data_IF_317207294529
#
_entry.id   IF_317207294529
#
_cell.length_a   1.000
_cell.length_b   1.000
_cell.length_c   1.000
_cell.angle_alpha   90.00
_cell.angle_beta   90.00
_cell.angle_gamma   90.00
#
_symmetry.space_group_name_H-M   'P 1'
#
loop_
_entity.id
_entity.type
_entity.pdbx_description
1 polymer ?
#
# COMPACT_ATOMS: atom_id res chain seq x y z
N UNK A 1 -25.59 -57.34 -57.46
CA UNK A 1 -25.41 -56.37 -56.64
C UNK A 1 -24.52 -55.70 -57.17
N UNK A 2 -25.18 -54.46 -57.98
CA UNK A 2 -25.73 -53.49 -57.21
C UNK A 2 -24.82 -52.06 -57.11
N UNK A 3 -24.42 -51.43 -58.42
CA UNK A 3 -24.13 -49.71 -58.82
C UNK A 3 -23.56 -49.36 -58.18
N UNK A 4 -22.35 -49.23 -59.26
CA UNK A 4 -22.22 -47.93 -59.92
C UNK A 4 -21.88 -46.61 -59.68
N UNK A 5 -20.72 -46.05 -59.84
CA UNK A 5 -20.47 -44.52 -60.05
C UNK A 5 -21.21 -44.05 -61.17
N UNK A 6 -21.63 -42.66 -61.14
CA UNK A 6 -22.21 -41.77 -62.12
C UNK A 6 -21.87 -40.21 -61.97
N UNK A 7 -21.23 -39.29 -63.29
CA UNK A 7 -20.63 -38.12 -62.64
C UNK A 7 -21.68 -37.35 -63.45
N UNK A 8 -21.19 -35.98 -63.35
CA UNK A 8 -21.97 -34.47 -64.28
C UNK A 8 -23.46 -34.57 -63.93
N UNK A 9 -23.83 -32.75 -64.03
CA UNK A 9 -23.08 -31.85 -64.03
C UNK A 9 -23.94 -30.15 -63.90
N UNK A 10 -23.74 -29.27 -63.99
CA UNK A 10 -23.93 -27.77 -64.38
C UNK A 10 -24.72 -26.93 -63.55
N UNK A 11 -23.72 -25.68 -62.98
CA UNK A 11 -24.17 -24.38 -63.47
C UNK A 11 -25.26 -23.57 -63.28
N UNK A 12 -25.52 -22.86 -63.06
CA UNK A 12 -25.76 -21.25 -63.56
C UNK A 12 -25.56 -20.15 -62.29
N UNK A 13 -24.91 -19.10 -63.10
CA UNK A 13 -24.56 -17.81 -62.33
C UNK A 13 -25.66 -16.71 -61.88
N UNK A 14 -25.91 -15.79 -61.36
CA UNK A 14 -27.05 -14.87 -61.23
C UNK A 14 -25.61 -13.47 -60.72
N UNK A 15 -25.10 -13.09 -61.60
CA UNK A 15 -25.03 -11.82 -61.79
C UNK A 15 -26.22 -10.74 -61.83
N UNK A 16 -26.07 -9.87 -60.92
CA UNK A 16 -26.67 -8.60 -60.98
C UNK A 16 -25.78 -7.29 -60.96
N UNK A 17 -25.29 -6.76 -62.29
CA UNK A 17 -24.91 -5.87 -62.31
C UNK A 17 -25.82 -4.30 -62.18
N UNK A 18 -25.55 -3.82 -61.38
CA UNK A 18 -26.55 -1.78 -61.37
C UNK A 18 -24.89 -0.93 -61.09
N UNK A 19 -25.13 -0.31 -62.10
CA UNK A 19 -24.22 0.80 -62.46
C UNK A 19 -23.67 1.75 -61.31
N UNK A 20 -22.34 1.92 -61.74
CA UNK A 20 -21.69 2.98 -61.04
C UNK A 20 -21.86 4.38 -61.34
N UNK A 21 -22.66 5.19 -60.57
CA UNK A 21 -22.57 6.51 -60.41
C UNK A 21 -21.91 7.31 -59.65
N UNK A 22 -20.49 7.56 -60.70
CA UNK A 22 -19.59 8.34 -59.83
C UNK A 22 -20.62 9.86 -59.66
N UNK A 23 -20.62 9.83 -57.91
CA UNK A 23 -20.67 11.49 -57.54
C UNK A 23 -19.87 11.32 -56.49
N UNK A 24 -18.48 12.30 -56.78
CA UNK A 24 -17.59 12.47 -55.82
C UNK A 24 -18.43 13.49 -55.07
N UNK A 25 -18.37 13.77 -54.24
CA UNK A 25 -18.91 14.49 -52.71
C UNK A 25 -17.97 14.60 -51.36
N UNK A 26 -16.78 15.20 -51.80
CA UNK A 26 -15.89 16.02 -50.42
C UNK A 26 -16.58 15.63 -49.41
N UNK A 27 -16.79 14.47 -48.62
CA UNK A 27 -17.66 14.73 -47.22
C UNK A 27 -16.23 14.72 -46.46
N UNK A 28 -16.33 15.33 -45.39
CA UNK A 28 -15.34 15.64 -44.20
C UNK A 28 -15.31 14.64 -43.23
N UNK A 29 -14.08 14.24 -43.00
CA UNK A 29 -14.14 12.95 -41.81
C UNK A 29 -15.29 13.18 -40.75
N UNK A 30 -16.15 13.12 -40.56
CA UNK A 30 -17.10 13.15 -39.15
C UNK A 30 -16.92 12.23 -38.69
N UNK A 31 -15.59 13.17 -37.33
CA UNK A 31 -15.62 12.69 -36.44
C UNK A 31 -16.97 12.13 -35.07
N UNK A 32 -17.54 10.86 -35.57
CA UNK A 32 -17.96 10.44 -35.10
C UNK A 32 -17.68 9.63 -33.71
N UNK A 33 -17.63 10.60 -32.72
CA UNK A 33 -16.80 10.35 -31.62
C UNK A 33 -17.40 8.74 -31.13
N UNK A 34 -16.28 7.93 -30.84
CA UNK A 34 -16.86 6.80 -30.53
C UNK A 34 -17.68 6.50 -29.05
N UNK A 35 -18.31 5.87 -28.80
CA UNK A 35 -19.09 6.11 -27.71
C UNK A 35 -18.37 5.25 -27.11
N UNK A 36 -18.41 6.39 -25.77
CA UNK A 36 -17.25 6.49 -24.45
C UNK A 36 -17.69 4.91 -24.00
N UNK A 37 -16.31 4.02 -23.40
CA UNK A 37 -16.66 2.25 -23.54
C UNK A 37 -17.55 2.52 -22.45
N UNK A 38 -18.80 2.64 -22.06
CA UNK A 38 -19.99 2.16 -20.77
C UNK A 38 -19.16 0.70 -20.12
N UNK A 39 -18.08 0.77 -19.03
CA UNK A 39 -17.68 -0.12 -18.44
C UNK A 39 -18.09 -0.42 -17.22
N UNK A 40 -19.03 -0.45 -16.48
CA UNK A 40 -19.85 -1.70 -15.25
C UNK A 40 -19.66 -1.82 -14.00
N UNK A 41 -18.57 -0.72 -13.39
CA UNK A 41 -18.29 -0.62 -12.26
C UNK A 41 -18.05 0.85 -11.76
N UNK A 42 -18.82 1.14 -10.39
CA UNK A 42 -18.22 2.56 -10.07
C UNK A 42 -17.10 2.67 -9.65
N UNK A 43 -16.60 4.07 -9.67
CA UNK A 43 -14.93 4.33 -9.56
C UNK A 43 -15.29 4.18 -7.90
N UNK A 44 -13.92 4.31 -7.68
CA UNK A 44 -13.44 3.94 -5.98
C UNK A 44 -14.55 5.24 -5.46
N UNK A 45 -13.96 5.87 -6.07
CA UNK A 45 -14.04 7.76 -5.48
C UNK A 45 -15.78 7.90 -5.25
N UNK A 46 -16.56 6.79 -6.37
CA UNK A 46 -18.55 6.85 -6.22
C UNK A 46 -18.42 5.50 -5.01
N UNK A 47 -17.73 4.13 -5.04
CA UNK A 47 -17.85 3.52 -4.13
C UNK A 47 -17.90 3.77 -2.64
N UNK A 48 -16.93 4.49 -2.60
CA UNK A 48 -16.77 5.35 -0.74
C UNK A 48 -18.19 6.49 -0.82
N UNK A 49 -18.45 7.51 -1.68
CA UNK A 49 -19.43 8.15 -1.56
C UNK A 49 -20.96 7.56 -1.41
N UNK A 50 -20.98 6.20 -2.06
CA UNK A 50 -22.74 5.23 -1.96
C UNK A 50 -22.62 4.29 -0.49
N UNK A 51 -21.43 4.27 -0.50
CA UNK A 51 -21.49 3.49 0.92
C UNK A 51 -21.55 3.99 2.39
N UNK A 52 -20.51 5.45 2.21
CA UNK A 52 -21.04 6.42 2.99
C UNK A 52 -22.14 7.08 3.53
N UNK A 53 -23.13 7.28 1.43
CA UNK A 53 -24.70 7.32 2.06
C UNK A 53 -25.24 6.44 3.23
N UNK A 54 -25.10 4.94 2.05
CA UNK A 54 -26.30 4.29 2.32
C UNK A 54 -26.17 3.89 3.75
N UNK A 55 -25.28 4.26 4.71
CA UNK A 55 -24.97 3.56 6.41
C UNK A 55 -24.51 4.80 6.91
N UNK A 56 -25.04 6.15 6.10
CA UNK A 56 -24.75 7.05 7.31
C UNK A 56 -23.37 7.33 8.12
N UNK A 57 -22.29 7.15 7.77
CA UNK A 57 -20.88 6.71 8.32
C UNK A 57 -19.63 8.06 6.95
N UNK A 58 -19.54 9.48 7.20
CA UNK A 58 -18.73 9.93 6.96
C UNK A 58 -17.56 9.58 5.65
N UNK A 59 -18.01 10.31 4.69
CA UNK A 59 -16.92 9.69 3.86
C UNK A 59 -15.11 9.84 3.76
N UNK A 60 -14.96 11.09 4.77
CA UNK A 60 -13.72 11.21 4.58
C UNK A 60 -12.86 10.25 5.96
N UNK A 61 -14.05 9.35 6.41
CA UNK A 61 -13.36 8.38 7.97
C UNK A 61 -13.86 7.36 6.97
N UNK A 62 -14.31 6.67 6.06
CA UNK A 62 -14.02 5.34 5.34
C UNK A 62 -12.88 5.45 4.30
N UNK A 63 -12.54 6.90 3.50
CA UNK A 63 -11.27 6.92 3.01
C UNK A 63 -10.18 6.91 4.10
N UNK A 64 -10.35 7.09 5.36
CA UNK A 64 -9.42 7.35 6.05
C UNK A 64 -8.57 6.11 6.04
N UNK A 65 -10.23 5.54 6.30
CA UNK A 65 -9.61 3.68 7.21
C UNK A 65 -8.90 2.79 5.81
N UNK A 66 -9.37 3.20 4.70
CA UNK A 66 -9.41 2.55 3.53
C UNK A 66 -7.72 2.59 3.01
N UNK A 67 -7.08 4.04 3.53
CA UNK A 67 -5.75 4.65 3.41
C UNK A 67 -5.02 3.87 4.21
N UNK A 68 -5.29 4.11 5.60
CA UNK A 68 -4.36 3.37 6.51
C UNK A 68 -4.00 1.85 6.52
N UNK A 69 -5.53 0.79 5.70
CA UNK A 69 -5.51 -0.50 5.72
C UNK A 69 -4.85 -0.77 4.71
N UNK A 70 -4.59 -0.13 3.16
CA UNK A 70 -4.12 -0.85 2.23
C UNK A 70 -3.90 0.35 1.45
N UNK A 71 -3.48 1.42 1.79
CA UNK A 71 -3.55 3.04 0.77
C UNK A 71 -4.46 2.99 -0.13
N UNK A 72 -6.09 2.25 -0.20
CA UNK A 72 -7.00 2.41 -1.17
C UNK A 72 -6.77 1.22 -2.53
N UNK A 73 -5.96 0.14 -1.93
CA UNK A 73 -5.75 -0.91 -2.85
C UNK A 73 -6.07 -1.99 -2.75
N UNK A 74 -7.14 -2.59 -3.41
CA UNK A 74 -7.78 -3.64 -3.05
C UNK A 74 -7.21 -5.50 -2.89
N UNK A 75 -5.33 -5.63 -3.52
CA UNK A 75 -4.74 -6.42 -3.46
C UNK A 75 -5.42 -7.44 -4.66
N UNK A 76 -6.09 -6.89 -5.51
CA UNK A 76 -6.33 -8.32 -6.33
C UNK A 76 -7.85 -9.58 -5.74
N UNK A 77 -8.13 -8.73 -4.14
CA UNK A 77 -8.82 -9.74 -3.79
C UNK A 77 -7.84 -11.14 -2.45
N UNK A 78 -6.50 -10.89 -2.87
CA UNK A 78 -5.70 -11.66 -1.81
C UNK A 78 -5.98 -11.07 -0.65
N UNK A 79 -5.82 -12.24 0.54
CA UNK A 79 -5.61 -12.45 1.76
C UNK A 79 -4.36 -11.38 2.08
N UNK A 80 -4.47 -10.81 2.90
CA UNK A 80 -2.80 -10.30 3.98
C UNK A 80 -3.13 -11.17 4.89
N UNK A 81 -1.59 -11.08 5.54
CA UNK A 81 -1.06 -12.11 6.26
C UNK A 81 -2.11 -12.48 7.33
N UNK A 82 -2.97 -11.42 7.92
CA UNK A 82 -3.96 -11.54 9.26
C UNK A 82 -5.33 -11.80 8.53
N UNK A 83 -5.45 -12.49 7.27
CA UNK A 83 -6.28 -13.02 6.66
C UNK A 83 -7.67 -12.00 6.39
N UNK A 84 -7.28 -11.13 6.19
CA UNK A 84 -8.03 -9.56 5.63
C UNK A 84 -7.94 -8.87 4.05
N UNK A 85 -9.21 -9.21 4.09
CA UNK A 85 -9.34 -8.62 2.44
C UNK A 85 -10.22 -7.21 1.63
N UNK A 86 -9.37 -7.03 0.60
CA UNK A 86 -9.76 -6.04 0.07
C UNK A 86 -9.25 -4.66 1.07
N UNK A 87 -9.98 -3.25 0.43
CA UNK A 87 -9.73 -1.93 0.29
C UNK A 87 -9.61 -1.61 1.70
N UNK A 88 -10.80 -2.40 2.47
CA UNK A 88 -11.07 -1.96 3.91
C UNK A 88 -10.79 -2.43 4.82
N UNK A 89 -9.84 -4.25 4.44
CA UNK A 89 -9.03 -5.14 5.33
C UNK A 89 -10.24 -5.57 6.35
N UNK A 90 -11.22 -6.18 5.37
CA UNK A 90 -12.05 -6.94 5.91
C UNK A 90 -11.83 -8.27 6.41
N UNK A 91 -11.54 -8.69 7.66
CA UNK A 91 -10.90 -10.03 8.25
C UNK A 91 -11.54 -11.22 8.66
N UNK A 92 -11.09 -12.13 8.66
CA UNK A 92 -11.40 -13.74 8.80
C UNK A 92 -11.05 -14.19 9.87
N UNK A 93 -10.61 -13.76 10.75
CA UNK A 93 -10.04 -14.60 12.16
C UNK A 93 -10.64 -14.47 13.24
N UNK A 94 -10.17 -15.39 14.63
CA UNK A 94 -10.76 -15.74 15.32
C UNK A 94 -10.75 -14.66 16.38
N UNK A 95 -9.88 -13.21 15.87
CA UNK A 95 -10.24 -12.63 16.95
C UNK A 95 -10.88 -10.92 16.24
N UNK A 96 -10.39 -11.36 14.46
CA UNK A 96 -11.25 -9.80 14.09
C UNK A 96 -12.39 -10.25 12.75
N UNK A 97 -13.31 -10.65 13.17
CA UNK A 97 -14.50 -11.32 12.25
C UNK A 97 -15.21 -10.56 11.40
N UNK A 98 -15.13 -9.35 10.97
CA UNK A 98 -15.36 -8.26 10.26
C UNK A 98 -15.96 -8.65 8.99
N UNK A 99 -15.44 -9.41 8.55
CA UNK A 99 -15.68 -10.26 6.58
C UNK A 99 -17.21 -11.10 7.29
N UNK A 100 -17.17 -11.92 8.29
CA UNK A 100 -18.57 -12.23 8.56
C UNK A 100 -19.69 -11.20 8.75
N UNK A 101 -18.98 -10.33 9.71
CA UNK A 101 -20.10 -9.23 9.95
C UNK A 101 -20.74 -8.66 8.99
N UNK A 102 -19.66 -8.32 7.88
CA UNK A 102 -19.87 -7.39 6.99
C UNK A 102 -21.17 -8.49 6.10
N UNK A 103 -20.79 -9.73 5.57
CA UNK A 103 -21.49 -10.73 4.77
C UNK A 103 -22.95 -10.87 5.58
N UNK A 104 -22.92 -10.87 7.46
CA UNK A 104 -24.66 -10.89 7.55
C UNK A 104 -25.36 -9.86 7.58
N UNK A 105 -24.16 -8.48 7.45
CA UNK A 105 -25.31 -7.00 7.68
C UNK A 105 -25.97 -7.05 6.51
N UNK A 106 -24.70 -6.75 5.60
CA UNK A 106 -25.22 -6.72 3.99
C UNK A 106 -25.77 -7.35 3.19
N UNK A 107 -25.80 -8.88 3.61
CA UNK A 107 -26.67 -10.12 2.73
C UNK A 107 -25.76 -10.75 1.46
N UNK A 108 -24.24 -9.95 1.69
CA UNK A 108 -23.80 -9.86 0.46
C UNK A 108 -22.94 -11.29 0.59
N UNK A 109 -22.40 -12.29 -0.44
CA UNK A 109 -21.62 -13.42 -0.60
C UNK A 109 -19.68 -12.77 0.17
N UNK A 110 -19.35 -13.50 1.10
CA UNK A 110 -18.02 -13.52 1.92
C UNK A 110 -16.97 -13.44 0.36
N UNK A 111 -17.29 -14.13 -0.67
CA UNK A 111 -16.11 -13.63 -1.65
C UNK A 111 -16.50 -12.67 -2.16
N UNK A 112 -17.80 -12.29 -2.63
CA UNK A 112 -18.09 -10.85 -3.20
C UNK A 112 -17.08 -9.97 -2.25
N UNK A 113 -17.37 -9.53 -1.19
CA UNK A 113 -17.11 -8.60 -0.47
C UNK A 113 -15.42 -8.74 0.03
N UNK A 114 -15.17 -10.14 -0.06
CA UNK A 114 -13.50 -9.88 -0.33
C UNK A 114 -12.64 -9.66 -1.69
N UNK A 115 -13.13 -10.03 -2.60
CA UNK A 115 -13.12 -9.92 -4.16
C UNK A 115 -13.11 -8.53 -4.91
N UNK A 116 -14.53 -7.72 -4.74
CA UNK A 116 -15.06 -6.73 -5.40
C UNK A 116 -15.23 -5.24 -4.23
N UNK A 117 -14.03 -4.21 -5.20
CA UNK A 117 -14.11 -3.19 -4.11
C UNK A 117 -15.06 -2.48 -3.38
N UNK A 118 -15.84 -2.18 -4.48
CA UNK A 118 -17.71 -1.38 -4.12
C UNK A 118 -17.89 -2.13 -2.84
N UNK A 119 -18.45 -3.51 -3.09
CA UNK A 119 -18.60 -4.39 -2.18
C UNK A 119 -17.89 -4.38 -0.71
N UNK A 120 -16.80 -4.43 -0.73
CA UNK A 120 -15.38 -4.46 0.30
C UNK A 120 -15.77 -3.39 1.04
N UNK A 121 -15.71 -2.09 0.63
CA UNK A 121 -15.97 -0.85 0.85
C UNK A 121 -17.39 -0.45 1.40
N UNK A 122 -18.53 -0.92 0.89
CA UNK A 122 -19.76 -1.47 1.14
C UNK A 122 -19.93 -1.76 2.69
N UNK A 123 -19.42 -3.04 2.79
CA UNK A 123 -19.22 -4.25 3.88
C UNK A 123 -18.58 -3.31 5.13
N UNK A 124 -17.55 -2.98 5.05
CA UNK A 124 -16.85 -2.13 6.02
C UNK A 124 -17.84 -0.54 6.25
N UNK A 125 -18.93 -0.16 5.81
CA UNK A 125 -19.30 0.66 5.95
C UNK A 125 -20.80 0.21 6.90
N UNK A 126 -21.03 -0.61 6.66
CA UNK A 126 -22.10 -1.72 7.63
C UNK A 126 -21.63 -2.07 8.88
N UNK A 127 -20.22 -2.57 8.77
CA UNK A 127 -19.87 -2.83 10.10
C UNK A 127 -19.67 -1.35 11.00
N UNK A 128 -19.09 -0.71 10.87
CA UNK A 128 -18.85 0.36 11.22
C UNK A 128 -20.23 1.46 11.75
N UNK A 129 -21.25 1.33 10.98
CA UNK A 129 -22.63 1.51 11.02
C UNK A 129 -23.51 1.09 12.62
N UNK A 130 -22.95 -0.60 12.09
CA UNK A 130 -23.76 -1.40 13.73
C UNK A 130 -22.75 -0.78 14.80
N UNK A 131 -21.42 -0.54 14.98
CA UNK A 131 -20.52 0.03 16.00
C UNK A 131 -20.79 1.02 16.44
N UNK A 132 -21.20 1.89 15.28
CA UNK A 132 -21.88 2.94 15.79
C UNK A 132 -23.00 3.33 16.49
N UNK A 133 -24.13 2.70 16.04
CA UNK A 133 -24.83 2.27 16.65
C UNK A 133 -25.11 1.58 18.08
N UNK A 134 -24.02 0.22 18.07
CA UNK A 134 -24.02 0.12 19.39
C UNK A 134 -23.01 1.12 20.79
N UNK A 135 -22.60 1.99 20.09
CA UNK A 135 -21.98 3.08 20.75
C UNK A 135 -22.40 4.19 21.26
N UNK A 136 -24.08 4.24 20.61
CA UNK A 136 -25.06 5.21 20.75
C UNK A 136 -24.86 6.46 20.01
N UNK A 137 -24.19 6.47 18.82
CA UNK A 137 -23.83 7.55 17.94
C UNK A 137 -24.67 7.23 16.77
N UNK A 138 -25.61 8.81 17.03
CA UNK A 138 -26.85 8.59 16.18
C UNK A 138 -26.93 9.89 15.52
N UNK A 139 -27.67 10.44 14.82
CA UNK A 139 -28.49 11.17 14.09
C UNK A 139 -27.40 12.62 13.73
N UNK A 140 -27.60 13.44 13.89
CA UNK A 140 -26.90 14.28 13.29
C UNK A 140 -25.26 14.45 14.14
N UNK A 141 -24.78 13.45 15.11
CA UNK A 141 -23.75 13.42 16.07
C UNK A 141 -23.24 12.77 14.70
N UNK A 142 -23.56 11.60 13.85
CA UNK A 142 -23.08 10.72 12.98
C UNK A 142 -22.19 11.51 11.88
N UNK A 143 -22.90 12.97 11.86
CA UNK A 143 -21.95 14.12 10.73
C UNK A 143 -20.86 14.65 11.63
N UNK A 144 -20.33 14.68 12.72
CA UNK A 144 -18.77 15.00 13.34
C UNK A 144 -18.03 13.75 13.26
N UNK A 145 -16.98 14.30 12.60
CA UNK A 145 -15.86 13.41 12.30
C UNK A 145 -15.34 13.02 14.16
N UNK A 146 -15.24 13.89 15.00
CA UNK A 146 -14.85 13.59 15.94
C UNK A 146 -15.40 12.47 16.83
N UNK A 147 -16.45 11.93 16.48
CA UNK A 147 -17.19 11.10 17.52
C UNK A 147 -16.88 10.31 17.28
N UNK A 148 -16.67 10.25 15.66
CA UNK A 148 -16.10 8.59 15.49
C UNK A 148 -15.19 7.27 16.54
N UNK A 149 -14.59 8.05 17.13
CA UNK A 149 -13.33 7.60 17.65
C UNK A 149 -13.07 6.09 18.15
N UNK A 150 -13.59 6.02 19.28
CA UNK A 150 -14.79 4.72 19.34
C UNK A 150 -15.04 3.76 18.92
N UNK A 151 -15.54 4.23 17.89
CA UNK A 151 -16.08 3.21 16.61
C UNK A 151 -14.85 3.35 15.61
N UNK A 152 -14.18 3.71 15.32
CA UNK A 152 -12.92 3.55 14.40
C UNK A 152 -11.73 2.43 15.24
N UNK A 153 -11.88 2.94 16.71
CA UNK A 153 -11.27 1.74 17.31
C UNK A 153 -11.26 0.66 17.67
N UNK A 154 -12.84 0.64 17.67
CA UNK A 154 -13.06 -0.83 17.97
C UNK A 154 -13.10 -1.82 16.49
N UNK A 155 -13.28 -1.36 15.61
CA UNK A 155 -13.23 -1.52 13.84
C UNK A 155 -11.65 -2.10 13.61
N UNK A 156 -10.81 -1.84 14.10
CA UNK A 156 -9.31 -2.33 14.25
C UNK A 156 -9.24 -4.32 14.86
N UNK A 157 -9.99 -4.11 15.78
CA UNK A 157 -9.75 -5.41 16.36
C UNK A 157 -8.82 -5.68 17.38
N UNK A 158 -8.14 -4.83 17.67
CA UNK A 158 -6.83 -4.20 18.29
C UNK A 158 -6.10 -5.20 19.51
N UNK A 159 -5.67 -5.79 19.61
CA UNK A 159 -5.64 -7.01 20.88
C UNK A 159 -5.44 -6.10 22.27
N UNK A 160 -5.10 -4.96 22.33
CA UNK A 160 -5.23 -3.82 22.94
C UNK A 160 -5.46 -2.41 22.77
N UNK A 161 -5.66 -1.47 24.07
CA UNK A 161 -5.93 -0.48 24.33
C UNK A 161 -5.57 0.31 23.49
N UNK A 162 -3.72 0.52 23.80
CA UNK A 162 -2.66 0.79 22.74
C UNK A 162 -2.35 0.73 21.37
N UNK A 163 -3.04 -0.14 21.06
CA UNK A 163 -2.52 -0.58 19.99
C UNK A 163 -3.86 -0.25 19.38
N UNK A 164 -5.29 -0.45 19.71
CA UNK A 164 -6.12 0.03 19.21
C UNK A 164 -6.12 2.11 18.47
N UNK A 165 -5.56 2.50 20.05
CA UNK A 165 -5.17 3.83 19.55
C UNK A 165 -4.03 4.67 18.88
N UNK A 166 -3.21 3.45 18.44
CA UNK A 166 -2.29 3.77 17.96
C UNK A 166 -3.01 3.59 15.96
N UNK A 167 -4.17 3.00 15.78
CA UNK A 167 -4.36 2.79 15.00
C UNK A 167 -5.46 3.78 14.64
N UNK A 168 -6.24 4.21 15.29
CA UNK A 168 -6.90 5.42 15.31
C UNK A 168 -6.45 6.87 15.45
N UNK A 169 -5.45 7.00 15.95
CA UNK A 169 -4.72 8.04 15.96
C UNK A 169 -3.96 8.39 14.64
N UNK A 170 -3.72 7.36 13.70
CA UNK A 170 -3.21 7.25 12.18
C UNK A 170 -4.52 7.40 11.53
N UNK A 171 -5.39 6.57 11.49
CA UNK A 171 -6.53 6.97 10.54
C UNK A 171 -6.92 8.95 10.36
N UNK A 172 -6.84 9.33 11.93
CA UNK A 172 -7.05 11.17 11.83
C UNK A 172 -6.04 11.53 11.64
N UNK A 173 -4.73 11.02 11.76
CA UNK A 173 -3.78 11.83 10.86
C UNK A 173 -3.54 11.69 9.32
N UNK A 174 -4.35 10.95 8.84
CA UNK A 174 -4.16 10.56 7.46
C UNK A 174 -5.41 11.83 6.82
N UNK A 175 -6.51 11.61 7.87
CA UNK A 175 -7.89 12.60 6.95
C UNK A 175 -7.07 13.99 7.78
N UNK A 176 -6.56 14.20 8.59
CA UNK A 176 -5.73 15.92 8.75
C UNK A 176 -4.77 16.07 7.84
N UNK A 177 -3.83 15.30 6.87
CA UNK A 177 -3.36 15.29 6.13
C UNK A 177 -4.08 15.62 4.56
N UNK A 178 -5.24 14.95 4.39
CA UNK A 178 -6.14 14.76 3.35
C UNK A 178 -5.10 13.67 2.80
N UNK A 179 -6.24 12.57 1.33
CA UNK A 179 -5.47 11.90 0.54
C UNK A 179 -5.94 12.32 -0.55
N UNK A 180 -4.74 11.51 -1.90
CA UNK A 180 -4.88 12.01 -2.84
C UNK A 180 -4.36 10.80 -3.71
N UNK A 181 -4.75 9.95 -3.61
CA UNK A 181 -4.87 8.65 -4.36
C UNK A 181 -6.10 7.54 -5.06
N UNK A 182 -5.06 6.86 -5.96
CA UNK A 182 -6.28 5.90 -6.45
C UNK A 182 -7.51 6.51 -7.14
N UNK A 183 -7.40 7.78 -7.25
CA UNK A 183 -8.31 8.47 -8.01
C UNK A 183 -9.60 8.77 -7.11
N UNK A 184 -9.28 8.62 -5.91
CA UNK A 184 -9.97 9.37 -4.55
C UNK A 184 -8.77 10.59 -3.91
N UNK A 185 -9.94 11.34 -3.39
CA UNK A 185 -9.19 12.65 -2.85
C UNK A 185 -10.13 12.98 -1.79
N UNK A 186 -9.83 13.37 -0.46
CA UNK A 186 -10.43 13.78 0.32
C UNK A 186 -9.52 14.97 0.76
N UNK A 187 -10.21 16.37 1.61
CA UNK A 187 -9.59 17.72 1.35
C UNK A 187 -8.66 17.23 3.13
N UNK A 188 -7.33 18.08 3.40
CA UNK A 188 -6.76 17.68 4.96
C UNK A 188 -8.19 18.73 5.74
N UNK A 189 -8.51 17.70 6.71
CA UNK A 189 -9.05 18.57 7.54
C UNK A 189 -8.47 18.15 8.69
N UNK A 190 -8.04 18.91 9.71
CA UNK A 190 -7.78 18.87 11.25
C UNK A 190 -9.41 18.06 12.01
N UNK A 191 -8.96 17.19 12.81
CA UNK A 191 -10.07 16.99 13.28
C UNK A 191 -9.48 16.75 14.73
N UNK A 192 -9.96 16.98 16.07
CA UNK A 192 -9.67 16.90 17.37
C UNK A 192 -10.47 15.56 18.19
N UNK A 193 -10.36 14.87 18.17
CA UNK A 193 -11.35 13.58 18.11
C UNK A 193 -11.96 13.50 19.85
N UNK A 194 -12.90 12.98 20.06
CA UNK A 194 -13.61 12.61 21.14
C UNK A 194 -12.88 11.26 21.65
N UNK A 195 -11.76 11.11 22.39
CA UNK A 195 -11.33 9.53 22.60
C UNK A 195 -11.98 9.06 23.22
N UNK A 196 -13.05 9.48 24.28
CA UNK A 196 -13.46 8.51 25.09
C UNK A 196 -13.04 8.20 26.07
N UNK A 197 -13.38 6.03 25.87
CA UNK A 197 -12.51 5.43 27.43
C UNK A 197 -10.90 5.68 26.76
N UNK A 198 -10.36 6.21 25.75
CA UNK A 198 -9.09 5.85 25.43
C UNK A 198 -7.97 7.01 25.88
N UNK A 199 -9.06 7.98 26.01
CA UNK A 199 -8.41 9.54 26.56
C UNK A 199 -7.05 8.91 27.95
N UNK A 200 -7.22 8.20 28.37
CA UNK A 200 -6.25 7.88 29.57
C UNK A 200 -5.15 6.54 29.39
N UNK A 201 -5.49 6.24 27.82
CA UNK A 201 -4.93 5.01 27.32
C UNK A 201 -3.56 5.97 26.57
N UNK A 202 -2.49 5.54 27.40
CA UNK A 202 -1.04 6.02 26.87
C UNK A 202 -0.87 5.68 25.35
N UNK A 203 -0.20 6.75 24.85
CA UNK A 203 0.19 6.54 23.42
C UNK A 203 1.23 5.21 23.02
N UNK A 204 1.14 4.34 22.30
CA UNK A 204 2.48 3.85 21.98
C UNK A 204 3.36 4.62 21.57
N UNK A 205 4.69 4.00 22.06
CA UNK A 205 5.77 4.78 21.69
C UNK A 205 6.16 5.74 23.18
N UNK A 206 4.85 6.29 24.18
CA UNK A 206 5.05 7.11 25.20
C UNK A 206 7.34 6.78 25.63
N UNK A 207 7.81 7.53 25.78
CA UNK A 207 9.37 7.11 26.32
C UNK A 207 9.19 7.34 27.88
N UNK A 208 9.07 6.09 28.19
CA UNK A 208 9.15 6.07 29.82
C UNK A 208 10.83 4.88 29.91
N UNK A 209 11.29 5.55 30.94
CA UNK A 209 12.33 4.82 31.49
C UNK A 209 12.00 3.68 31.28
N UNK A 210 11.48 3.13 31.59
CA UNK A 210 11.12 1.32 31.74
C UNK A 210 11.14 1.24 29.89
N UNK A 211 10.42 1.56 29.27
CA UNK A 211 10.00 1.41 27.55
C UNK A 211 11.65 1.78 27.24
N UNK A 212 12.23 2.64 27.19
CA UNK A 212 13.91 3.30 26.84
C UNK A 212 14.63 2.01 27.03
N UNK A 213 14.58 1.67 28.67
CA UNK A 213 15.41 0.49 28.90
C UNK A 213 15.30 -1.04 28.16
N UNK A 214 14.10 -1.15 27.60
CA UNK A 214 13.82 -2.61 26.93
C UNK A 214 13.64 -2.72 25.80
N UNK A 215 13.77 -1.76 25.08
CA UNK A 215 14.30 -1.51 23.84
C UNK A 215 15.93 -1.25 22.82
N UNK A 216 15.95 -2.20 22.02
CA UNK A 216 17.23 -2.85 21.93
C UNK A 216 18.11 -1.68 21.09
N UNK A 217 16.99 -0.94 19.82
CA UNK A 217 17.19 0.23 19.19
C UNK A 217 16.49 0.99 19.70
N UNK A 218 17.33 2.14 19.98
CA UNK A 218 17.00 3.52 20.49
C UNK A 218 16.11 3.97 19.76
N UNK A 219 14.95 4.24 20.06
CA UNK A 219 13.84 5.34 19.63
C UNK A 219 13.07 4.57 18.79
N UNK A 220 13.17 2.63 19.27
CA UNK A 220 11.88 2.24 18.62
C UNK A 220 10.59 2.71 19.32
N UNK A 221 9.26 1.76 19.76
CA UNK A 221 8.28 1.81 20.26
C UNK A 221 8.77 0.38 20.76
N UNK A 222 8.54 0.31 22.14
CA UNK A 222 8.26 -0.99 22.50
C UNK A 222 7.12 -1.48 22.76
N UNK A 223 6.25 -2.88 21.89
CA UNK A 223 4.87 -3.35 22.27
C UNK A 223 4.83 -4.56 21.80
N UNK A 224 5.04 -5.18 23.05
CA UNK A 224 5.66 -7.06 23.16
C UNK A 224 4.52 -7.41 22.27
N UNK A 225 4.85 -8.61 21.36
CA UNK A 225 4.68 -9.52 20.94
C UNK A 225 3.91 -10.53 21.92
N UNK A 226 2.78 -10.92 21.74
CA UNK A 226 2.46 -12.39 22.70
C UNK A 226 3.52 -13.15 23.07
N UNK A 227 4.15 -13.55 24.27
CA UNK A 227 4.22 -14.42 24.54
C UNK A 227 4.74 -15.64 24.75
N UNK A 228 3.52 -16.11 23.49
CA UNK A 228 2.97 -17.74 22.82
C UNK A 228 3.70 -17.89 21.48
N UNK A 229 3.99 -16.32 21.19
CA UNK A 229 4.81 -16.21 19.53
C UNK A 229 6.63 -15.97 19.18
N UNK A 230 7.34 -16.55 20.86
CA UNK A 230 8.38 -16.75 20.47
C UNK A 230 8.63 -17.23 21.43
N UNK A 231 10.52 -17.33 21.90
CA UNK A 231 10.79 -18.54 22.36
C UNK A 231 11.49 -17.63 23.77
N UNK A 232 11.86 -17.28 24.95
CA UNK A 232 13.02 -16.87 26.16
C UNK A 232 14.11 -17.46 25.64
N UNK A 233 15.10 -16.29 25.16
CA UNK A 233 16.22 -17.02 24.86
C UNK A 233 16.65 -17.16 23.92
N UNK A 234 17.96 -17.80 23.06
CA UNK A 234 18.02 -18.24 21.87
C UNK A 234 19.28 -18.89 22.01
N UNK A 235 19.43 -19.68 21.08
CA UNK A 235 20.12 -21.54 20.98
C UNK A 235 21.65 -20.89 20.41
N UNK A 236 21.73 -19.94 19.44
CA UNK A 236 22.75 -19.08 19.01
C UNK A 236 23.04 -17.85 18.80
N UNK A 237 24.21 -17.29 18.14
CA UNK A 237 24.42 -16.38 18.05
C UNK A 237 23.69 -15.66 16.97
N UNK A 238 23.39 -13.93 17.06
CA UNK A 238 22.91 -13.39 16.21
C UNK A 238 24.02 -13.07 15.18
N UNK A 239 23.90 -13.82 13.74
CA UNK A 239 24.50 -13.38 12.89
C UNK A 239 24.03 -13.18 11.44
N UNK A 240 23.06 -12.71 11.70
CA UNK A 240 21.69 -12.88 10.37
C UNK A 240 20.81 -11.99 10.38
N UNK A 241 20.71 -10.71 9.65
CA UNK A 241 19.11 -9.55 9.22
C UNK A 241 18.71 -10.59 8.12
N UNK A 242 17.16 -10.33 8.66
CA UNK A 242 16.43 -10.75 7.62
C UNK A 242 15.26 -9.61 7.23
N UNK A 243 15.31 -9.04 6.01
CA UNK A 243 14.38 -8.05 5.85
C UNK A 243 12.68 -9.12 5.37
N UNK A 244 11.94 -8.71 5.73
CA UNK A 244 10.56 -8.93 5.58
C UNK A 244 9.76 -8.13 4.57
N UNK A 245 8.82 -8.46 3.83
CA UNK A 245 7.17 -7.18 3.77
C UNK A 245 6.16 -8.36 4.17
N UNK A 246 5.25 -7.47 4.70
CA UNK A 246 4.23 -8.04 5.50
C UNK A 246 3.43 -8.39 4.90
N UNK A 247 3.15 -8.54 3.98
CA UNK A 247 1.52 -8.17 3.19
C UNK A 247 0.24 -8.43 3.95
N UNK A 248 0.21 -6.90 4.30
CA UNK A 248 -0.40 -5.88 5.31
C UNK A 248 0.04 -4.97 6.10
N UNK A 249 -1.14 -3.94 6.67
CA UNK A 249 -0.76 -2.71 7.06
C UNK A 249 0.47 -3.15 8.85
N UNK A 250 0.90 -1.86 8.99
CA UNK A 250 1.19 -1.74 10.42
C UNK A 250 1.21 -2.17 11.34
N UNK A 251 -0.15 -1.45 11.58
CA UNK A 251 -0.78 -1.74 12.47
C UNK A 251 -1.94 -3.12 12.58
N UNK A 252 -2.06 -3.65 11.56
CA UNK A 252 -2.40 -5.28 11.71
C UNK A 252 -1.79 -6.01 12.09
N UNK A 253 -0.28 -5.76 11.49
CA UNK A 253 0.97 -6.71 12.04
C UNK A 253 1.04 -6.98 13.43
N UNK A 254 1.18 -5.83 13.87
CA UNK A 254 1.38 -5.62 15.23
C UNK A 254 0.38 -6.54 16.15
N UNK A 255 -1.09 -6.13 15.40
CA UNK A 255 -1.90 -6.95 16.54
C UNK A 255 -2.04 -8.62 16.25
N UNK A 256 -2.00 -8.79 14.97
CA UNK A 256 -1.24 -10.18 14.60
C UNK A 256 -0.51 -11.00 15.74
N UNK A 257 0.72 -10.09 15.72
CA UNK A 257 1.43 -10.49 16.43
C UNK A 257 1.29 -10.66 18.12
N UNK A 258 0.50 -10.21 18.55
CA UNK A 258 -0.25 -10.38 19.73
C UNK A 258 -0.98 -10.80 20.05
N UNK A 259 -2.28 -11.49 18.90
CA UNK A 259 -3.22 -12.43 18.75
C UNK A 259 -1.67 -14.18 19.19
N UNK A 260 -2.28 -14.90 20.74
CA UNK A 260 -1.76 -15.86 20.60
C UNK A 260 -1.72 -17.14 19.88
N UNK A 261 -2.68 -17.38 18.99
CA UNK A 261 -3.34 -17.99 18.08
C UNK A 261 -2.04 -17.87 16.76
N UNK A 262 -1.68 -17.01 16.07
CA UNK A 262 -0.57 -17.06 14.70
C UNK A 262 0.32 -17.38 15.36
N UNK A 263 0.88 -17.88 16.40
CA UNK A 263 2.12 -18.67 16.40
C UNK A 263 3.41 -17.89 15.21
N UNK A 264 3.59 -16.72 15.11
CA UNK A 264 4.76 -15.90 14.35
C UNK A 264 4.92 -14.65 15.37
N UNK A 265 6.10 -14.59 15.04
CA UNK A 265 6.36 -12.66 15.37
C UNK A 265 7.63 -12.66 14.77
N UNK A 266 8.25 -11.14 14.79
CA UNK A 266 9.20 -10.54 14.25
C UNK A 266 9.87 -9.63 15.73
N UNK A 267 10.96 -9.48 15.01
CA UNK A 267 11.37 -8.29 16.35
C UNK A 267 11.45 -6.81 16.03
N UNK A 268 11.46 -6.63 15.25
CA UNK A 268 11.15 -5.24 14.54
C UNK A 268 9.54 -5.32 13.19
N UNK A 269 8.85 -3.94 13.53
CA UNK A 269 7.78 -3.74 12.40
C UNK A 269 8.54 -2.06 11.73
N UNK A 270 8.46 -1.72 11.05
CA UNK A 270 8.34 -0.64 10.20
C UNK A 270 7.11 -0.12 9.53
N UNK A 271 7.24 1.25 9.82
CA UNK A 271 5.93 1.53 9.28
C UNK A 271 6.39 2.69 7.87
N UNK A 272 5.42 2.27 6.89
CA UNK A 272 5.54 3.17 5.05
C UNK A 272 5.46 4.53 5.62
N UNK A 273 4.63 4.80 5.79
CA UNK A 273 4.09 6.34 6.12
C UNK A 273 5.46 7.22 6.10
N UNK A 274 6.02 6.85 7.46
CA UNK A 274 7.28 7.99 8.20
C UNK A 274 8.17 7.01 8.59
N UNK A 275 8.54 5.80 8.89
CA UNK A 275 9.43 4.93 8.87
C UNK A 275 9.38 4.82 10.54
N UNK A 276 8.37 4.61 11.06
CA UNK A 276 8.09 4.75 12.58
C UNK A 276 8.69 3.10 13.07
N UNK A 277 9.58 2.84 13.62
CA UNK A 277 9.79 1.82 14.31
C UNK A 277 9.50 1.08 15.29
N UNK A 278 8.82 0.09 15.26
CA UNK A 278 8.26 -0.90 16.75
C UNK A 278 8.89 -2.16 16.74
N UNK A 279 9.58 -2.58 18.26
CA UNK A 279 9.96 -3.51 18.27
C UNK A 279 9.05 -4.50 19.31
N UNK A 280 8.93 -5.28 19.07
CA UNK A 280 8.42 -6.34 19.40
C UNK A 280 8.70 -7.69 20.13
N UNK A 281 10.03 -8.23 19.96
CA UNK A 281 10.37 -9.18 20.64
C UNK A 281 12.03 -8.60 21.27
N UNK A 282 12.10 -8.47 22.36
CA UNK A 282 13.78 -8.29 22.30
C UNK A 282 14.50 -9.30 21.64
N UNK A 283 16.03 -8.66 21.17
CA UNK A 283 16.85 -9.68 20.24
C UNK A 283 17.33 -10.88 20.74
N UNK A 284 17.34 -10.39 22.09
CA UNK A 284 18.07 -11.51 23.15
C UNK A 284 16.98 -12.81 22.87
N UNK A 285 15.84 -12.70 22.84
CA UNK A 285 14.51 -13.76 22.60
C UNK A 285 14.24 -14.27 20.82
N UNK A 286 13.85 -15.32 20.80
CA UNK A 286 13.72 -15.71 19.39
C UNK A 286 12.55 -15.81 18.73
N UNK A 287 12.62 -14.65 18.13
CA UNK A 287 11.22 -14.71 17.54
C UNK A 287 11.08 -15.89 16.25
N UNK A 288 9.82 -15.37 15.68
CA UNK A 288 9.16 -16.75 14.87
C UNK A 288 8.44 -16.23 13.69
N UNK A 289 9.83 -15.63 12.88
CA UNK A 289 9.82 -15.02 11.41
C UNK A 289 10.38 -15.83 10.43
N UNK A 290 11.37 -16.64 10.29
CA UNK A 290 12.20 -17.20 9.18
C UNK A 290 12.31 -18.66 9.91
N UNK A 291 11.49 -20.15 10.38
CA UNK A 291 11.86 -21.33 10.47
C UNK A 291 12.78 -21.53 11.43
N UNK A 292 13.45 -22.62 10.18
CA UNK A 292 14.65 -23.26 11.07
C UNK A 292 16.01 -22.10 11.22
N UNK A 293 15.96 -20.70 10.81
CA UNK A 293 16.64 -20.07 10.96
C UNK A 293 16.12 -18.95 11.94
N UNK A 294 15.56 -19.08 12.86
CA UNK A 294 14.77 -18.42 13.79
C UNK A 294 16.27 -18.10 15.20
N UNK A 295 16.93 -19.19 15.28
CA UNK A 295 17.80 -19.46 16.26
C UNK A 295 19.23 -18.69 16.32
N UNK A 296 19.39 -17.71 14.80
CA UNK A 296 20.41 -16.73 14.70
C UNK A 296 20.19 -15.88 14.50
N UNK A 297 18.97 -15.21 13.68
CA UNK A 297 18.69 -14.29 12.80
C UNK A 297 17.81 -13.24 13.58
N UNK A 298 17.43 -11.46 12.99
CA UNK A 298 16.92 -10.99 13.31
C UNK A 298 16.07 -10.25 12.11
N UNK A 299 14.30 -10.96 12.21
CA UNK A 299 13.71 -10.60 11.30
C UNK A 299 13.29 -9.45 11.86
N UNK A 300 13.02 -8.32 10.44
CA UNK A 300 12.70 -6.95 10.58
C UNK A 300 10.95 -7.12 9.25
N UNK A 301 10.21 -6.53 9.71
CA UNK A 301 8.89 -6.79 8.98
C UNK A 301 8.61 -5.00 8.72
N UNK A 302 8.54 -5.25 7.28
CA UNK A 302 7.98 -3.59 6.55
C UNK A 302 6.75 -3.60 5.92
N UNK A 303 6.26 -2.68 6.29
CA UNK A 303 4.91 -2.76 6.38
C UNK A 303 4.62 -2.86 4.70
N UNK A 304 3.65 -3.23 4.24
CA UNK A 304 3.27 -3.64 2.10
C UNK A 304 2.87 -4.69 1.76
N UNK A 305 2.92 -4.44 0.57
CA UNK A 305 2.96 -5.71 -0.39
C UNK A 305 3.48 -5.85 -1.08
N UNK A 306 4.74 -7.17 -1.65
CA UNK A 306 5.43 -7.59 -2.58
C UNK A 306 5.51 -7.23 -3.86
N UNK A 307 4.13 -6.40 -4.27
CA UNK A 307 3.75 -6.21 -6.15
C UNK A 307 3.34 -5.45 -5.64
N UNK A 308 3.33 -4.39 -5.08
CA UNK A 308 2.82 -2.63 -4.36
C UNK A 308 4.22 -1.79 -3.99
N UNK A 309 5.21 -1.23 -5.07
CA UNK A 309 6.06 -0.50 -4.84
C UNK A 309 6.13 0.59 -4.38
N UNK A 310 4.87 1.62 -4.25
CA UNK A 310 4.33 2.39 -3.37
C UNK A 310 4.72 2.34 -1.89
N UNK A 311 4.35 1.54 -1.27
CA UNK A 311 4.63 0.69 0.12
C UNK A 311 6.45 0.98 0.25
N UNK A 312 7.16 1.47 -0.68
CA UNK A 312 8.49 0.95 -0.20
C UNK A 312 9.16 2.53 -0.23
N UNK A 313 8.37 3.25 0.61
CA UNK A 313 9.01 4.69 0.43
C UNK A 313 10.77 4.83 1.17
N UNK A 314 10.96 5.95 1.27
CA UNK A 314 12.02 6.65 1.82
C UNK A 314 12.37 6.55 3.34
N UNK A 315 10.92 7.28 3.97
CA UNK A 315 11.23 7.28 5.41
C UNK A 315 11.54 5.91 5.90
N UNK A 316 10.76 4.68 5.09
CA UNK A 316 10.86 3.01 5.46
C UNK A 316 12.55 2.94 5.52
N UNK A 317 12.91 2.70 3.91
CA UNK A 317 14.46 2.05 3.90
C UNK A 317 15.42 2.76 4.96
N UNK A 318 14.64 4.36 4.87
CA UNK A 318 16.44 4.81 5.82
C UNK A 318 15.85 4.64 7.28
N UNK A 319 14.70 4.49 7.85
CA UNK A 319 14.66 3.27 9.33
C UNK A 319 14.87 2.66 9.43
N UNK A 320 14.73 1.44 8.55
CA UNK A 320 15.18 0.35 8.07
C UNK A 320 16.42 -0.22 8.51
N UNK A 321 17.07 0.80 7.44
CA UNK A 321 18.71 0.73 6.98
C UNK A 321 19.54 1.02 8.08
N UNK A 322 18.89 2.25 9.29
CA UNK A 322 19.56 2.70 10.25
C UNK A 322 19.32 1.58 11.38
N UNK A 323 18.67 0.94 11.54
CA UNK A 323 17.99 0.23 12.56
C UNK A 323 19.41 -1.18 12.21
N UNK A 324 19.27 -1.63 10.96
CA UNK A 324 19.86 -3.22 10.61
C UNK A 324 21.27 -2.19 10.66
N UNK A 325 22.10 -1.28 10.15
CA UNK A 325 22.86 -0.84 10.62
C UNK A 325 23.86 -1.04 11.80
N UNK A 326 22.66 -0.56 12.62
CA UNK A 326 22.73 -0.11 14.25
C UNK A 326 23.10 -1.84 14.80
N UNK A 327 21.95 -2.84 14.45
CA UNK A 327 22.05 -4.61 14.60
C UNK A 327 23.40 -4.86 13.88
N UNK A 328 23.91 -4.23 13.37
CA UNK A 328 25.27 -4.96 12.62
C UNK A 328 26.73 -4.57 13.46
N UNK A 329 26.46 -3.75 13.86
CA UNK A 329 27.88 -2.39 13.97
C UNK A 329 27.72 -3.38 15.66
N UNK A 330 26.42 -3.47 16.50
CA UNK A 330 26.59 -4.17 17.80
C UNK A 330 26.73 -5.33 18.10
N UNK A 331 26.44 -6.11 16.64
CA UNK A 331 26.70 -8.01 16.62
C UNK A 331 28.20 -8.44 15.48
N UNK A 332 28.81 -6.69 15.43
CA UNK A 332 30.05 -7.27 14.51
C UNK A 332 28.94 -8.41 13.20
N UNK A 333 27.95 -8.14 12.40
CA UNK A 333 27.53 -8.62 11.16
C UNK A 333 28.27 -7.65 10.26
N UNK A 334 29.46 -8.05 9.03
CA UNK A 334 29.47 -8.07 8.06
C UNK A 334 28.37 -7.16 7.31
N UNK A 335 28.34 -6.15 6.36
CA UNK A 335 27.06 -5.20 5.72
C UNK A 335 27.14 -5.32 4.31
N UNK A 336 26.99 -6.75 4.22
CA UNK A 336 26.53 -7.44 3.11
C UNK A 336 25.63 -8.13 2.83
N UNK A 337 24.97 -8.95 1.31
CA UNK A 337 24.24 -9.87 1.18
C UNK A 337 24.02 -11.22 1.54
N UNK A 338 25.27 -11.71 1.88
CA UNK A 338 25.48 -12.71 2.69
C UNK A 338 24.74 -13.10 4.04
N UNK A 339 24.75 -11.55 4.62
CA UNK A 339 24.32 -11.74 6.13
C UNK A 339 23.12 -10.73 6.23
N UNK A 340 22.75 -9.95 5.51
CA UNK A 340 21.85 -9.22 5.13
C UNK A 340 20.99 -9.72 4.43
N UNK A 341 19.91 -10.31 4.67
CA UNK A 341 18.89 -11.31 3.22
C UNK A 341 17.75 -11.10 3.62
N UNK A 342 17.33 -10.97 2.48
CA UNK A 342 15.40 -11.36 1.82
C UNK A 342 14.89 -13.06 2.66
N UNK A 343 13.75 -12.43 3.25
CA UNK A 343 13.01 -14.16 3.40
C UNK A 343 13.10 -15.30 2.38
N UNK A 344 12.57 -14.67 1.32
CA UNK A 344 13.12 -15.74 -0.15
C UNK A 344 14.29 -16.19 -0.38
N UNK A 345 15.80 -15.79 0.24
CA UNK A 345 16.77 -16.04 0.03
C UNK A 345 17.13 -17.09 0.97
N UNK A 346 16.43 -17.07 2.02
CA UNK A 346 16.79 -18.19 3.44
C UNK A 346 16.19 -19.42 2.86
N UNK A 347 17.14 -20.44 3.59
CA UNK A 347 16.35 -22.23 3.09
C UNK A 347 15.68 -22.35 4.09
N UNK A 348 14.51 -23.68 3.34
CA UNK A 348 13.15 -24.27 3.37
C UNK A 348 12.31 -22.73 3.91
N UNK A 349 12.37 -21.70 2.98
CA UNK A 349 11.64 -21.19 2.30
C UNK A 349 10.49 -21.27 1.49
N UNK A 350 9.23 -21.19 1.97
CA UNK A 350 8.05 -20.84 0.82
C UNK A 350 7.29 -19.65 0.57
N UNK A 351 8.53 -18.48 0.93
CA UNK A 351 8.00 -16.99 0.78
C UNK A 351 8.25 -16.19 0.05
N UNK A 352 7.73 -15.41 -0.81
CA UNK A 352 8.28 -14.99 -1.90
C UNK A 352 9.19 -13.14 -1.52
N UNK A 353 8.21 -12.93 -0.11
CA UNK A 353 9.07 -11.29 -0.11
C UNK A 353 10.61 -11.16 0.72
N UNK A 354 11.15 -10.02 0.72
CA UNK A 354 10.56 -9.24 0.26
C UNK A 354 10.42 -8.74 -0.61
N UNK A 355 10.01 -9.37 -1.88
CA UNK A 355 9.71 -9.24 -3.07
C UNK A 355 10.41 -8.74 -4.40
N UNK A 356 10.13 -8.19 -5.13
CA UNK A 356 11.00 -7.96 -6.69
C UNK A 356 10.95 -5.99 -6.87
N UNK A 357 9.72 -5.64 -6.08
CA UNK A 357 10.07 -4.28 -5.76
C UNK A 357 11.15 -3.46 -4.37
N UNK A 358 11.37 -4.58 -4.01
CA UNK A 358 12.75 -4.30 -3.36
C UNK A 358 14.06 -3.78 -3.36
N UNK A 359 14.16 -2.61 -3.15
CA UNK A 359 15.48 -2.22 -3.84
C UNK A 359 16.68 -2.53 -3.16
N UNK A 360 17.26 -3.80 -3.36
CA UNK A 360 18.31 -3.96 -2.59
C UNK A 360 19.51 -3.36 -2.57
N UNK A 361 19.88 -2.65 -3.73
CA UNK A 361 21.10 -2.01 -4.14
C UNK A 361 20.65 -0.59 -3.00
N UNK A 362 19.65 0.13 -3.29
CA UNK A 362 19.76 1.27 -2.43
C UNK A 362 19.25 0.78 -0.50
N UNK A 363 18.57 -0.05 -0.56
CA UNK A 363 18.62 -0.55 0.82
C UNK A 363 20.84 -0.28 1.60
N UNK A 364 21.13 -0.98 0.67
CA UNK A 364 22.53 -1.43 1.58
C UNK A 364 23.36 -0.56 0.55
N UNK A 365 23.34 0.69 0.12
CA UNK A 365 23.59 1.91 0.15
C UNK A 365 23.67 2.44 1.65
N UNK A 366 22.11 2.36 1.90
CA UNK A 366 21.65 3.64 3.07
C UNK A 366 22.68 2.55 4.39
N UNK A 367 22.42 1.09 4.51
CA UNK A 367 22.83 0.48 4.92
C UNK A 367 24.37 0.60 5.39
N UNK A 368 25.59 0.58 4.45
CA UNK A 368 26.76 1.28 4.85
C UNK A 368 26.84 2.69 4.94
N UNK A 369 26.02 3.91 5.33
CA UNK A 369 26.15 4.59 5.28
C UNK A 369 26.27 5.96 4.36
N UNK A 370 26.38 4.86 2.76
CA UNK A 370 25.95 6.03 2.12
C UNK A 370 25.02 6.64 2.06
N UNK A 371 25.42 7.90 1.00
CA UNK A 371 23.71 8.70 0.77
C UNK A 371 23.44 8.88 -0.30
N UNK A 372 22.19 7.61 -0.53
CA UNK A 372 21.53 7.57 -1.90
C UNK A 372 21.59 8.83 -2.65
N UNK A 373 22.80 8.85 -3.98
CA UNK A 373 22.38 9.67 -4.57
C UNK A 373 21.01 9.83 -5.43
N UNK A 374 20.78 11.39 -4.88
CA UNK A 374 20.14 11.81 -6.31
C UNK A 374 18.57 12.45 -6.02
N UNK A 375 17.97 12.99 -4.95
CA UNK A 375 16.38 13.22 -3.99
C UNK A 375 15.86 15.02 -4.97
N UNK A 376 15.31 14.90 -5.48
CA UNK A 376 14.82 16.09 -6.17
C UNK A 376 13.35 16.32 -5.39
N UNK A 377 13.02 17.61 -5.47
CA UNK A 377 11.59 18.32 -5.50
C UNK A 377 11.49 18.91 -6.65
N UNK A 378 9.85 18.74 -7.00
CA UNK A 378 9.40 19.15 -7.90
C UNK A 378 8.79 20.56 -7.66
N UNK A 379 8.42 21.41 -8.77
CA UNK A 379 8.19 22.55 -8.55
C UNK A 379 6.57 22.61 -9.54
N UNK A 380 5.24 23.24 -8.82
CA UNK A 380 4.47 23.36 -9.32
C UNK A 380 3.63 22.25 -8.58
N UNK A 381 2.24 21.91 -8.97
CA UNK A 381 0.84 21.11 -8.19
C UNK A 381 0.36 20.34 -9.85
N UNK A 382 -0.28 19.44 -9.95
CA UNK A 382 -0.87 18.55 -11.05
C UNK A 382 0.03 17.80 -12.01
N UNK A 383 1.29 17.80 -11.60
CA UNK A 383 2.19 17.40 -12.08
C UNK A 383 2.38 15.97 -12.50
N UNK A 384 1.94 15.49 -13.73
CA UNK A 384 2.27 14.37 -14.24
C UNK A 384 3.06 13.27 -14.24
N UNK A 385 2.72 11.82 -13.72
CA UNK A 385 4.16 10.74 -14.18
C UNK A 385 3.26 9.81 -15.04
N UNK A 386 3.77 9.58 -16.09
CA UNK A 386 3.32 8.69 -17.02
C UNK A 386 3.99 7.28 -16.67
N UNK A 387 3.36 6.23 -17.58
CA UNK A 387 4.18 5.23 -17.91
C UNK A 387 5.45 4.94 -18.39
N UNK A 388 5.61 5.73 -19.38
CA UNK A 388 7.10 6.04 -20.63
C UNK A 388 7.52 7.49 -20.40
N UNK A 389 8.86 7.67 -21.11
CA UNK A 389 9.06 8.91 -20.99
C UNK A 389 8.71 9.39 -22.64
N UNK A 390 7.10 9.44 -23.02
CA UNK A 390 6.50 10.05 -24.39
C UNK A 390 4.76 10.40 -23.25
N UNK A 391 4.60 11.66 -24.29
CA UNK A 391 3.10 12.59 -23.63
C UNK A 391 1.74 11.67 -24.15
N UNK A 392 2.14 10.93 -25.18
CA UNK A 392 0.87 9.69 -24.97
C UNK A 392 0.80 8.46 -24.41
N UNK A 393 2.06 8.07 -23.46
CA UNK A 393 1.96 7.40 -22.48
C UNK A 393 0.68 7.34 -20.95
N UNK A 394 0.22 6.21 -20.71
CA UNK A 394 -0.51 5.91 -19.70
C UNK A 394 -0.25 7.56 -18.69
N UNK A 395 -1.25 8.44 -18.15
CA UNK A 395 -1.01 8.81 -16.61
C UNK A 395 -1.07 7.60 -15.95
N UNK A 396 0.22 7.45 -14.96
CA UNK A 396 0.21 6.61 -13.44
C UNK A 396 -0.23 7.43 -12.50
N UNK A 397 0.07 8.17 -12.27
CA UNK A 397 -0.15 9.57 -11.26
C UNK A 397 -0.36 10.81 -11.13
N UNK A 398 -0.41 11.81 -10.40
CA UNK A 398 -0.30 13.19 -10.61
C UNK A 398 0.07 13.98 -8.87
N UNK A 399 1.20 14.57 -9.07
CA UNK A 399 2.00 14.67 -7.83
C UNK A 399 0.88 16.01 -7.94
N UNK A 400 0.35 16.60 -6.12
CA UNK A 400 -0.47 17.74 -5.51
C UNK A 400 0.41 18.70 -5.38
N UNK A 401 1.72 18.95 -5.72
CA UNK A 401 2.22 20.44 -5.21
C UNK A 401 3.73 19.68 -5.66
N UNK A 402 4.67 20.88 -4.89
CA UNK A 402 6.59 20.65 -4.74
C UNK A 402 5.81 19.16 -3.82
N UNK A 403 6.85 18.69 -4.50
CA UNK A 403 6.54 16.57 -3.47
C UNK A 403 8.42 16.12 -4.23
N UNK A 404 8.86 15.91 -2.83
CA UNK A 404 10.37 15.21 -2.84
C UNK A 404 10.02 13.48 -4.01
N UNK A 405 10.81 13.74 -4.93
CA UNK A 405 10.79 12.41 -5.98
C UNK A 405 12.06 11.97 -6.13
N UNK A 406 12.22 11.09 -6.07
CA UNK A 406 13.47 10.09 -5.39
C UNK A 406 13.85 9.23 -7.13
N UNK A 407 14.75 10.41 -7.90
CA UNK A 407 15.06 9.88 -9.34
C UNK A 407 15.94 8.78 -9.59
N UNK A 408 15.54 7.39 -10.18
CA UNK A 408 16.42 6.63 -10.25
C UNK A 408 17.16 6.61 -11.20
N UNK A 409 16.57 6.96 -12.80
CA UNK A 409 17.03 6.43 -13.80
C UNK A 409 16.86 8.24 -14.50
N UNK A 410 17.50 8.77 -15.49
CA UNK A 410 17.00 9.62 -16.55
C UNK A 410 17.23 8.96 -18.33
N UNK A 411 16.26 9.30 -18.89
CA UNK A 411 15.99 9.27 -19.92
C UNK A 411 15.80 10.24 -21.26
N UNK A 412 16.22 10.54 -22.70
CA UNK A 412 15.30 11.14 -23.62
C UNK A 412 14.04 10.65 -23.86
N UNK A 413 12.87 11.65 -24.19
CA UNK A 413 11.67 10.88 -24.54
C UNK A 413 11.25 12.22 -25.22
N UNK A 414 9.55 12.52 -25.32
CA UNK A 414 8.85 13.67 -25.85
C UNK A 414 9.50 14.53 -25.35
N UNK A 415 9.68 16.31 -26.14
CA UNK A 415 9.76 17.75 -25.83
C UNK A 415 8.93 17.96 -25.43
N UNK A 416 8.84 18.20 -24.09
CA UNK A 416 7.77 18.70 -23.15
C UNK A 416 8.20 20.50 -23.34
N UNK A 417 7.16 21.61 -23.80
CA UNK A 417 7.31 22.97 -23.19
C UNK A 417 6.30 23.80 -22.24
N UNK A 418 6.83 23.83 -21.31
CA UNK A 418 6.14 24.65 -19.95
C UNK A 418 6.68 26.01 -19.10
N UNK A 419 5.72 26.99 -19.11
CA UNK A 419 6.64 28.41 -18.42
C UNK A 419 7.67 28.85 -19.53
N UNK A 420 7.96 28.81 -20.56
CA UNK A 420 9.05 29.43 -20.86
C UNK A 420 10.08 28.76 -21.39
N UNK A 421 10.05 27.42 -20.56
CA UNK A 421 11.39 26.19 -20.45
C UNK A 421 11.12 25.30 -21.49
N UNK A 422 11.47 24.53 -22.02
CA UNK A 422 11.70 23.74 -22.74
C UNK A 422 12.72 22.62 -23.10
N UNK A 423 12.05 21.04 -22.62
CA UNK A 423 12.88 20.18 -22.42
C UNK A 423 12.56 18.70 -22.44
N UNK A 424 13.75 17.69 -22.95
CA UNK A 424 12.94 16.42 -23.70
C UNK A 424 14.01 15.29 -22.78
N UNK A 425 14.48 15.57 -21.31
CA UNK A 425 14.98 14.49 -20.74
C UNK A 425 14.05 14.62 -19.56
N UNK A 426 13.54 13.08 -19.11
CA UNK A 426 12.72 12.65 -18.39
C UNK A 426 13.03 11.30 -17.25
N UNK A 427 12.93 11.79 -15.99
CA UNK A 427 13.37 11.08 -14.69
C UNK A 427 12.11 9.79 -14.16
N UNK A 428 13.13 8.68 -14.24
CA UNK A 428 12.51 7.66 -14.18
C UNK A 428 12.32 7.87 -12.43
N UNK A 429 10.87 7.68 -11.45
CA UNK A 429 10.59 7.79 -10.08
C UNK A 429 10.32 6.96 -9.35
N UNK A 430 11.25 7.23 -8.42
CA UNK A 430 10.74 5.30 -7.91
C UNK A 430 9.74 5.29 -7.20
N UNK A 431 9.27 6.15 -6.55
CA UNK A 431 8.00 5.26 -5.50
C UNK A 431 6.60 5.97 -6.46
N UNK A 432 6.70 6.64 -7.24
CA UNK A 432 5.31 6.60 -8.82
C UNK A 432 5.28 5.55 -9.50
N UNK A 433 6.91 4.99 -9.72
CA UNK A 433 6.45 4.09 -10.86
C UNK A 433 6.77 4.49 -12.33
N UNK A 434 6.65 5.86 -12.83
CA UNK A 434 6.94 6.22 -14.05
C UNK A 434 7.44 7.07 -14.06
N UNK A 435 7.55 7.80 -15.24
CA UNK A 435 8.35 9.13 -15.92
C UNK A 435 7.94 10.23 -15.76
N UNK A 436 8.52 11.05 -15.34
CA UNK A 436 8.06 12.77 -14.73
C UNK A 436 9.12 13.46 -15.97
N UNK A 437 9.08 14.81 -16.86
CA UNK A 437 9.56 15.26 -17.24
C UNK A 437 10.64 16.15 -16.35
N UNK A 438 11.57 16.36 -16.49
CA UNK A 438 12.46 17.34 -15.86
C UNK A 438 12.01 18.65 -15.43
N UNK A 439 11.13 19.01 -16.54
CA UNK A 439 10.99 20.58 -16.65
C UNK A 439 10.22 20.62 -15.36
N UNK A 440 9.45 19.88 -14.44
CA UNK A 440 9.09 19.85 -13.18
C UNK A 440 9.99 19.65 -12.17
N UNK A 441 11.04 19.31 -12.52
CA UNK A 441 12.17 19.03 -11.12
C UNK A 441 12.52 20.23 -10.74
N UNK A 442 12.78 21.55 -9.16
CA UNK A 442 13.28 22.37 -8.88
C UNK A 442 14.70 22.47 -9.04
N UNK A 443 15.25 22.01 -10.08
CA UNK A 443 17.00 22.31 -10.52
C UNK A 443 17.51 22.60 -11.80
N UNK A 444 18.25 23.52 -12.18
CA UNK A 444 18.66 24.37 -13.06
C UNK A 444 18.52 23.37 -14.61
N UNK A 445 19.46 22.49 -14.29
CA UNK A 445 19.82 21.36 -15.39
C UNK A 445 18.82 20.78 -16.02
N UNK A 446 18.85 20.97 -17.27
CA UNK A 446 17.73 20.30 -17.62
C UNK A 446 17.93 18.65 -17.89
N UNK A 447 19.64 17.84 -17.86
CA UNK A 447 19.61 16.73 -17.52
C UNK A 447 20.16 16.52 -15.95
N UNK A 448 19.77 15.99 -15.34
CA UNK A 448 20.06 16.18 -13.82
C UNK A 448 21.49 15.51 -13.39
N UNK A 449 22.32 16.11 -12.97
CA UNK A 449 23.62 15.63 -12.26
C UNK A 449 23.12 14.40 -11.53
N UNK A 450 24.53 13.74 -11.85
CA UNK A 450 24.44 12.49 -10.69
C UNK A 450 23.23 11.61 -11.10
N UNK A 451 22.53 11.59 -11.95
CA UNK A 451 21.26 10.67 -11.86
C UNK A 451 21.94 9.69 -13.61
N UNK A 452 21.87 8.51 -13.27
CA UNK A 452 22.09 7.25 -14.42
C UNK A 452 21.21 7.57 -15.28
N UNK A 453 21.38 6.96 -16.56
CA UNK A 453 21.01 6.98 -17.94
C UNK A 453 20.12 5.21 -17.70
N UNK A 454 18.46 5.93 -17.74
CA UNK A 454 18.43 4.57 -17.93
C UNK A 454 18.07 3.57 -18.98
N UNK A 455 17.96 1.92 -18.55
CA UNK A 455 18.62 1.01 -19.75
C UNK A 455 17.45 1.21 -20.82
#
# INVERSE_FOLDING_TARGET
>A
MGKTAARVPRLTAVLAVAAAGALAFSALPSNAAQPAPQTGAPSLAEAFRTAATQYDVPRELLVGIGYAESHLDGHNGLPSQANGYGVMHLASNPVNPTLSEAAKITGLPVEQLAKDTGSNILGAAAVLDAYADRAGLAGAARQDLGKWYSVVAQYSHSADGPTARLYTDEVYRIIGQGVGAAGVSIQPKKVTPDRGKYTNVAPLGTRTPSSIAAVDYPGAIWNPASTSNYRVGRTAAISTIVIHVTQGSYTGTISWFKNPASQVSAHYVIRSSDGQVTQMVAEKDTAWHARSTNPYTVGIEHEGWVDQPSWFTDAMYRSSAALTRSIADRRGIPKDRAHIRGHNELPDNDHTDPGPNWNWTYYMQLVNGGTPTSNFTTYGSGVRVRSDARLSAPIVTTLAGPTRVYVTCQKQGDTVTAEGTTNNWWSKLRDQGGFMTNIYIDHPDAKLPGVPICP
#
